data_IF_101925524439
#
_entry.id   IF_101925524439
#
_cell.length_a   1.000
_cell.length_b   1.000
_cell.length_c   1.000
_cell.angle_alpha   90.00
_cell.angle_beta   90.00
_cell.angle_gamma   90.00
#
_symmetry.space_group_name_H-M   'P 1'
#
loop_
_entity.id
_entity.type
_entity.pdbx_description
1 polymer ?
#
# COMPACT_ATOMS: atom_id res chain seq x y z
N UNK A 1 -0.27 -21.19 -5.69
CA UNK A 1 -1.30 -20.10 -5.96
C UNK A 1 -2.34 -20.15 -5.14
N UNK A 2 -3.66 -21.69 -5.46
CA UNK A 2 -4.88 -21.98 -5.32
C UNK A 2 -5.10 -21.07 -4.09
N UNK A 3 -4.10 -21.29 -2.94
CA UNK A 3 -4.53 -20.76 -1.84
C UNK A 3 -5.30 -19.14 -1.48
N UNK A 4 -4.54 -18.52 -2.40
CA UNK A 4 -4.76 -17.11 -2.10
C UNK A 4 -5.60 -16.50 -2.88
N UNK A 5 -6.62 -17.45 -4.16
CA UNK A 5 -7.78 -17.25 -4.82
C UNK A 5 -9.14 -17.02 -4.13
N UNK A 6 -9.03 -17.51 -2.58
CA UNK A 6 -9.87 -17.77 -1.87
C UNK A 6 -9.84 -17.02 0.07
N UNK A 7 -8.95 -15.66 0.00
CA UNK A 7 -8.51 -15.40 0.89
C UNK A 7 -9.20 -14.15 0.69
N UNK A 8 -9.86 -13.80 2.03
CA UNK A 8 -11.03 -12.33 1.45
C UNK A 8 -9.17 -11.29 1.65
N UNK A 9 -8.31 -11.37 2.57
CA UNK A 9 -7.22 -10.61 2.98
C UNK A 9 -5.89 -11.08 2.96
N UNK A 10 -5.29 -10.20 1.72
CA UNK A 10 -4.01 -10.28 2.16
C UNK A 10 -3.42 -9.39 2.34
N UNK A 11 -2.41 -9.84 3.61
CA UNK A 11 -1.35 -8.82 4.27
C UNK A 11 0.25 -8.30 3.67
N UNK A 12 0.10 -7.20 3.77
CA UNK A 12 1.70 -6.62 3.29
C UNK A 12 1.98 -6.31 4.59
N UNK A 13 3.33 -6.66 4.49
CA UNK A 13 4.10 -6.82 5.54
C UNK A 13 5.24 -5.45 5.73
N UNK A 14 5.74 -4.60 6.78
CA UNK A 14 6.93 -4.15 6.63
C UNK A 14 7.95 -4.61 5.83
N UNK A 15 8.52 -3.39 5.07
CA UNK A 15 10.02 -3.83 4.44
C UNK A 15 9.85 -4.42 2.81
N UNK A 16 8.42 -5.11 2.92
CA UNK A 16 8.14 -4.88 1.60
C UNK A 16 8.66 -4.18 0.24
N UNK A 17 9.63 -3.95 -0.53
CA UNK A 17 10.08 -2.64 -1.22
C UNK A 17 9.41 -2.18 -1.94
N UNK A 18 9.83 -0.38 -1.98
CA UNK A 18 8.75 0.63 -2.77
C UNK A 18 8.19 0.93 -3.83
N UNK A 19 8.29 -0.74 -4.73
CA UNK A 19 6.76 -0.67 -5.23
C UNK A 19 6.82 -2.28 -5.90
N UNK A 20 6.36 -2.94 -4.69
CA UNK A 20 6.29 -4.06 -4.47
C UNK A 20 5.03 -4.83 -5.34
N UNK A 21 5.90 -5.96 -5.99
CA UNK A 21 5.09 -6.62 -7.13
C UNK A 21 4.26 -7.77 -6.69
N UNK A 22 4.30 -7.32 -4.65
CA UNK A 22 2.84 -8.08 -4.33
C UNK A 22 1.87 -7.13 -4.07
N UNK A 23 1.86 -5.80 -4.11
CA UNK A 23 0.90 -5.14 -3.52
C UNK A 23 0.09 -5.10 -5.25
N UNK A 24 0.74 -5.28 -6.52
CA UNK A 24 -0.29 -5.40 -7.46
C UNK A 24 -0.28 -6.44 -7.74
N UNK A 25 0.58 -8.00 -7.30
CA UNK A 25 -0.31 -9.16 -7.24
C UNK A 25 -1.22 -9.33 -6.55
N UNK A 26 -1.26 -8.71 -5.39
CA UNK A 26 -2.92 -8.44 -4.55
C UNK A 26 -3.52 -7.97 -4.83
N UNK A 27 -4.30 -6.80 -5.77
CA UNK A 27 -4.92 -6.16 -6.23
C UNK A 27 -5.39 -7.35 -7.12
N UNK A 28 -4.69 -8.20 -8.04
CA UNK A 28 -4.77 -8.72 -9.15
C UNK A 28 -5.26 -10.26 -8.51
N UNK A 29 -5.36 -10.47 -7.22
CA UNK A 29 -6.01 -11.59 -6.88
C UNK A 29 -7.13 -11.22 -6.56
N UNK A 30 -7.55 -9.77 -6.20
CA UNK A 30 -8.96 -9.65 -5.67
C UNK A 30 -9.28 -9.52 -4.45
N UNK A 31 -8.17 -9.41 -3.38
CA UNK A 31 -8.02 -10.08 -2.10
C UNK A 31 -7.69 -8.31 -1.83
N UNK A 32 -8.45 -7.68 -0.16
CA UNK A 32 -8.10 -6.85 0.43
C UNK A 32 -6.78 -6.76 0.86
N UNK A 33 -6.14 -5.79 0.70
CA UNK A 33 -4.77 -5.34 1.01
C UNK A 33 -5.23 -5.01 2.67
N UNK A 34 -4.28 -5.75 3.52
CA UNK A 34 -4.11 -5.11 4.53
C UNK A 34 -2.78 -4.91 5.29
N UNK A 35 -2.43 -3.46 5.17
CA UNK A 35 -1.62 -3.23 5.48
C UNK A 35 -0.94 -3.08 7.02
N UNK A 36 -0.08 -3.83 7.56
CA UNK A 36 0.55 -3.74 9.12
C UNK A 36 1.94 -3.22 9.56
N UNK A 37 1.61 -2.67 10.24
CA UNK A 37 2.65 -1.87 10.86
C UNK A 37 3.11 -0.47 10.07
N UNK A 38 3.53 0.84 10.52
CA UNK A 38 3.98 2.04 10.04
C UNK A 38 5.75 1.11 9.84
N UNK A 39 6.28 1.52 8.95
CA UNK A 39 5.68 2.36 7.73
C UNK A 39 5.38 1.64 7.00
N UNK A 40 3.57 1.36 5.86
CA UNK A 40 3.58 1.15 5.32
C UNK A 40 4.39 1.12 3.79
N UNK A 41 4.79 0.31 3.24
CA UNK A 41 5.67 0.48 2.08
C UNK A 41 4.99 0.94 1.49
N UNK A 42 6.07 2.06 0.10
CA UNK A 42 5.87 3.00 -0.85
C UNK A 42 3.99 2.60 -1.48
N UNK A 43 3.49 3.28 -1.53
CA UNK A 43 1.88 3.27 -2.31
C UNK A 43 1.90 3.86 -3.52
N UNK A 44 2.10 2.31 -4.55
CA UNK A 44 2.69 3.09 -6.18
C UNK A 44 1.13 3.86 -6.38
N UNK A 45 1.97 5.39 -7.25
CA UNK A 45 0.17 6.07 -7.38
C UNK A 45 -0.61 6.38 -6.82
N UNK A 46 -0.04 6.41 -5.47
CA UNK A 46 -0.78 6.74 -4.03
C UNK A 46 -1.35 8.59 -4.43
N UNK A 47 -0.67 9.38 -5.44
CA UNK A 47 -1.21 10.28 -5.82
C UNK A 47 -1.96 10.28 -7.01
N UNK A 48 -3.21 9.76 -6.63
CA UNK A 48 -4.22 10.05 -7.71
C UNK A 48 -4.62 9.08 -8.65
N UNK A 49 -3.78 8.17 -8.60
CA UNK A 49 -3.92 6.77 -9.32
C UNK A 49 -4.54 5.80 -8.49
N UNK A 50 -4.42 5.60 -7.52
CA UNK A 50 -5.08 4.46 -6.80
C UNK A 50 -5.33 5.01 -5.43
N UNK A 51 -6.68 4.16 -5.09
CA UNK A 51 -7.53 5.01 -3.63
C UNK A 51 -7.17 3.63 -2.66
N UNK A 52 -6.14 3.52 -2.45
CA UNK A 52 -5.63 2.71 -1.27
C UNK A 52 -6.54 2.58 0.10
N UNK A 53 -6.96 4.30 0.39
CA UNK A 53 -8.09 3.97 1.76
C UNK A 53 -9.17 3.56 1.16
N UNK A 54 -10.04 3.34 0.02
CA UNK A 54 -11.03 3.02 -0.05
C UNK A 54 -10.75 1.42 -0.22
N UNK A 55 -9.35 1.07 -0.69
CA UNK A 55 -9.64 -0.46 -1.45
C UNK A 55 -8.94 -0.70 -0.27
N UNK A 56 -8.01 -0.98 0.68
CA UNK A 56 -7.10 -1.47 2.23
C UNK A 56 -7.69 -1.10 3.53
N UNK A 57 -6.83 -1.83 4.56
CA UNK A 57 -7.31 -1.67 5.70
C UNK A 57 -5.76 -1.37 6.21
N UNK A 58 -5.95 -0.18 7.29
CA UNK A 58 -4.21 0.01 7.87
C UNK A 58 -4.22 -0.99 9.21
N UNK A 59 -3.23 -1.31 9.63
CA UNK A 59 -2.71 -1.40 11.20
C UNK A 59 -1.71 -0.68 11.63
N UNK A 60 -1.66 -0.40 12.93
CA UNK A 60 -0.61 0.32 13.82
C UNK A 60 -0.41 -0.54 14.89
N UNK A 61 1.20 -1.60 14.79
CA UNK A 61 1.28 -2.40 16.07
C UNK A 61 2.32 -1.92 16.77
N UNK A 62 1.56 -1.22 18.20
CA UNK A 62 2.70 -0.86 19.15
C UNK A 62 3.88 -1.90 19.59
N UNK A 63 3.78 -2.78 19.68
CA UNK A 63 4.51 -4.32 20.57
C UNK A 63 4.87 -4.76 19.31
N UNK A 64 6.27 -4.72 18.89
CA UNK A 64 6.83 -5.51 17.72
C UNK A 64 7.37 -6.82 18.50
N UNK A 65 7.49 -6.89 19.80
CA UNK A 65 8.45 -8.01 19.94
C UNK A 65 7.67 -9.28 19.84
N UNK A 66 8.62 -10.59 19.64
CA UNK A 66 8.21 -11.42 18.66
C UNK A 66 8.02 -11.97 17.45
N UNK A 67 7.99 -10.52 16.46
CA UNK A 67 7.44 -10.42 14.85
C UNK A 67 8.53 -9.71 14.23
N UNK A 68 9.17 -8.82 14.73
CA UNK A 68 10.51 -8.49 14.44
C UNK A 68 11.95 -8.72 15.65
N UNK A 69 12.91 -8.14 15.11
CA UNK A 69 14.15 -8.03 15.72
C UNK A 69 13.96 -7.11 17.64
N UNK A 70 13.78 -7.40 18.34
CA UNK A 70 14.24 -6.56 18.99
C UNK A 70 15.18 -5.58 19.61
N UNK A 71 15.57 -5.47 18.80
CA UNK A 71 16.71 -4.15 18.48
C UNK A 71 15.99 -2.94 17.27
N UNK A 72 14.75 -3.44 16.53
CA UNK A 72 14.45 -2.47 15.65
C UNK A 72 13.52 -1.23 16.71
N UNK A 73 14.06 -0.28 16.26
CA UNK A 73 13.63 1.09 16.79
C UNK A 73 12.76 1.57 15.32
N UNK A 74 11.55 1.89 16.09
CA UNK A 74 11.29 2.98 14.86
C UNK A 74 11.08 3.99 15.50
N UNK A 75 12.19 4.67 14.89
CA UNK A 75 12.26 6.05 14.76
C UNK A 75 11.41 7.35 13.59
N UNK A 76 10.67 7.77 13.42
CA UNK A 76 10.21 8.99 12.98
C UNK A 76 10.90 10.13 13.59
N UNK A 77 12.24 10.24 13.76
CA UNK A 77 13.17 10.86 13.52
C UNK A 77 13.57 12.13 12.53
N UNK A 78 13.83 13.26 13.31
CA UNK A 78 15.05 14.28 11.83
C UNK A 78 16.43 13.66 11.88
N UNK A 79 16.61 13.08 12.67
CA UNK A 79 18.09 12.33 12.63
C UNK A 79 18.22 11.32 11.93
N UNK A 80 18.72 11.11 11.45
CA UNK A 80 19.00 9.39 10.34
C UNK A 80 19.94 8.73 10.99
N UNK A 81 19.74 7.56 12.09
CA UNK A 81 20.32 6.38 12.53
C UNK A 81 20.73 5.52 11.02
N UNK A 82 22.25 5.99 10.45
CA UNK A 82 22.77 4.84 9.52
C UNK A 82 22.84 3.95 10.38
N UNK A 83 22.16 2.80 10.29
CA UNK A 83 22.73 1.36 10.20
C UNK A 83 21.41 0.36 9.17
N UNK A 84 20.66 0.94 8.78
CA UNK A 84 20.13 -0.11 7.88
C UNK A 84 20.65 0.59 6.21
N UNK A 85 21.23 -0.59 5.53
CA UNK A 85 21.58 -0.35 4.60
C UNK A 85 20.86 0.29 2.90
N UNK A 86 19.66 0.83 3.77
CA UNK A 86 19.23 1.85 2.45
C UNK A 86 17.86 2.46 3.69
N UNK A 87 17.80 3.41 4.44
CA UNK A 87 16.74 4.18 4.70
C UNK A 87 16.11 5.43 4.23
N UNK A 88 15.97 5.01 2.73
CA UNK A 88 15.32 6.19 2.22
C UNK A 88 13.36 5.71 2.62
N UNK A 89 13.31 6.38 3.59
CA UNK A 89 11.91 6.83 4.15
C UNK A 89 10.79 6.71 3.13
N UNK A 90 11.04 5.57 3.74
CA UNK A 90 9.77 4.85 3.71
C UNK A 90 7.92 5.71 4.36
N UNK A 91 8.12 6.55 4.08
CA UNK A 91 6.67 7.46 4.50
C UNK A 91 5.50 7.04 3.81
N UNK A 92 4.39 6.85 3.88
CA UNK A 92 3.22 6.42 3.18
C UNK A 92 3.10 7.50 2.36
N UNK A 93 3.04 7.33 1.28
CA UNK A 93 2.63 8.21 0.03
C UNK A 93 1.32 9.02 0.35
N UNK A 94 -0.05 8.36 0.81
CA UNK A 94 -0.76 8.73 1.55
C UNK A 94 -1.02 9.01 2.57
N UNK A 95 -1.51 10.30 3.53
CA UNK A 95 -1.78 10.65 5.06
C UNK A 95 -2.57 9.62 5.32
N UNK A 96 -2.81 8.36 5.78
CA UNK A 96 -3.82 7.54 6.41
C UNK A 96 -3.82 7.32 8.06
N UNK A 97 -3.08 7.98 8.62
CA UNK A 97 -3.22 8.22 9.94
C UNK A 97 -4.34 8.18 10.69
N UNK A 98 -5.75 8.45 10.10
CA UNK A 98 -7.04 9.05 10.72
C UNK A 98 -8.35 7.26 10.38
N UNK A 99 -7.42 6.74 9.74
CA UNK A 99 -8.43 5.18 9.18
C UNK A 99 -7.23 4.09 9.57
N UNK A 100 -6.51 4.18 10.34
CA UNK A 100 -5.15 3.84 10.86
C UNK A 100 -6.12 3.28 12.28
N UNK A 101 -6.25 1.61 12.49
CA UNK A 101 -6.77 0.84 13.58
C UNK A 101 -5.25 0.66 14.40
N UNK A 102 -5.03 1.41 15.35
CA UNK A 102 -3.79 1.11 16.63
C UNK A 102 -4.28 -0.83 17.02
N UNK A 103 -3.33 -1.47 17.18
CA UNK A 103 -3.20 -2.58 17.63
C UNK A 103 -2.24 -2.95 19.17
N UNK A 104 -2.54 -3.86 20.01
CA UNK A 104 -1.38 -4.19 20.34
C UNK A 104 -0.54 -4.95 19.82
N UNK A 105 -0.47 -6.09 19.83
CA UNK A 105 0.35 -7.47 19.16
C UNK A 105 -0.22 -7.58 17.89
N UNK A 106 0.17 -8.68 17.30
CA UNK A 106 -0.36 -9.17 15.56
C UNK A 106 -1.66 -10.47 15.94
N UNK A 107 -0.94 -10.57 17.20
CA UNK A 107 -2.49 -11.44 17.48
C UNK A 107 -3.55 -10.89 17.45
N UNK A 108 -4.22 -9.54 17.92
CA UNK A 108 -5.07 -8.97 17.75
C UNK A 108 -5.70 -8.73 16.15
N UNK A 109 -4.11 -8.78 15.32
CA UNK A 109 -5.23 -8.44 13.75
C UNK A 109 -6.34 -9.30 13.16
N UNK A 110 -5.77 -11.13 13.80
CA UNK A 110 -7.26 -11.66 13.17
C UNK A 110 -8.55 -11.69 13.90
N UNK A 111 -8.55 -10.84 14.77
CA UNK A 111 -9.69 -10.62 15.93
C UNK A 111 -10.38 -9.37 14.84
N UNK A 112 -9.81 -8.37 15.10
CA UNK A 112 -10.19 -7.12 13.84
C UNK A 112 -10.32 -7.83 12.72
N UNK A 113 -9.93 -8.29 12.08
CA UNK A 113 -10.30 -8.42 10.54
C UNK A 113 -12.08 -9.79 10.78
N UNK A 114 -11.93 -10.30 11.57
CA UNK A 114 -13.03 -10.85 12.12
C UNK A 114 -14.25 -10.14 12.12
N UNK A 115 -14.36 -9.00 13.07
CA UNK A 115 -14.74 -8.09 13.47
C UNK A 115 -15.73 -7.27 12.76
N UNK A 116 -14.94 -6.92 11.18
CA UNK A 116 -15.03 -6.16 10.12
C UNK A 116 -16.86 -6.06 9.97
N UNK A 117 -17.57 -5.06 9.93
CA UNK A 117 -18.77 -5.51 9.30
C UNK A 117 -19.10 -5.77 7.76
N UNK A 118 -19.74 -6.81 7.16
CA UNK A 118 -19.60 -7.11 5.57
C UNK A 118 -20.41 -6.24 4.78
N UNK A 119 -20.74 -5.12 5.50
CA UNK A 119 -20.91 -3.96 4.62
C UNK A 119 -19.59 -3.19 4.09
N UNK A 120 -19.01 -2.68 4.91
CA UNK A 120 -17.46 -2.46 4.52
C UNK A 120 -16.56 -3.52 4.22
N UNK A 121 -16.59 -4.75 4.12
CA UNK A 121 -16.01 -5.64 3.28
C UNK A 121 -15.87 -5.59 1.93
N UNK A 122 -17.56 -5.49 2.01
CA UNK A 122 -17.99 -5.69 -0.01
C UNK A 122 -18.08 -4.22 -0.45
N UNK A 123 -18.15 -2.97 0.11
CA UNK A 123 -17.43 -1.33 -0.30
C UNK A 123 -15.97 -1.50 -0.27
N UNK A 124 -15.02 -2.60 0.29
CA UNK A 124 -13.48 -2.22 0.32
C UNK A 124 -13.12 -3.28 -1.88
N UNK A 125 -14.02 -4.71 -1.14
CA UNK A 125 -14.02 -5.08 -2.29
C UNK A 125 -14.37 -4.56 -3.79
N UNK A 126 -15.68 -4.21 -3.65
CA UNK A 126 -15.96 -2.87 -4.80
C UNK A 126 -14.70 -2.13 -5.65
N UNK A 127 -14.15 -2.02 -4.17
CA UNK A 127 -12.98 -0.62 -4.56
C UNK A 127 -11.69 -1.35 -4.76
N UNK A 128 -11.23 -2.73 -4.41
CA UNK A 128 -10.40 -3.61 -5.12
C UNK A 128 -10.47 -4.03 -6.28
N UNK A 129 -11.72 -3.89 -6.87
CA UNK A 129 -12.25 -4.10 -8.21
C UNK A 129 -11.82 -3.37 -9.10
N UNK A 130 -12.40 -2.28 -9.06
CA UNK A 130 -12.31 -0.65 -9.92
C UNK A 130 -10.69 -0.38 -9.38
N UNK A 131 -9.68 -0.78 -8.93
CA UNK A 131 -8.20 -0.87 -8.99
C UNK A 131 -7.42 -1.36 -9.38
N UNK A 132 -7.60 -2.81 -9.72
CA UNK A 132 -7.33 -4.15 -10.01
C UNK A 132 -7.18 -3.88 -11.59
N UNK A 133 -8.13 -3.10 -12.50
CA UNK A 133 -8.11 -2.95 -13.94
C UNK A 133 -6.33 -2.07 -13.99
N UNK A 134 -6.11 -1.57 -13.45
CA UNK A 134 -4.94 -0.53 -13.13
C UNK A 134 -3.46 -1.09 -12.99
N UNK A 135 -3.47 -2.17 -12.48
CA UNK A 135 -2.91 -3.13 -12.42
C UNK A 135 -2.01 -3.67 -13.36
N UNK A 136 -2.90 -3.84 -14.28
CA UNK A 136 -2.98 -4.95 -15.88
C UNK A 136 -2.07 -4.24 -16.54
N UNK A 137 -1.09 -4.69 -17.40
CA UNK A 137 -0.20 -4.44 -18.55
C UNK A 137 -0.97 -3.89 -19.57
N UNK A 138 -1.32 -2.84 -20.03
CA UNK A 138 -1.96 -2.37 -21.19
C UNK A 138 -1.26 -1.91 -22.13
N UNK A 139 -0.84 -2.43 -23.64
CA UNK A 139 0.28 -1.92 -24.78
C UNK A 139 -0.64 -1.14 -25.30
N UNK A 140 -1.96 -0.06 -25.05
CA UNK A 140 -2.61 0.57 -25.35
C UNK A 140 -3.24 1.90 -24.43
N UNK A 141 -4.23 2.46 -25.05
CA UNK A 141 -5.03 3.87 -23.47
C UNK A 141 -6.08 3.15 -23.58
N UNK A 142 -6.94 2.80 -22.64
CA UNK A 142 -7.40 2.49 -21.57
C UNK A 142 -8.52 3.23 -21.06
N UNK A 143 -9.78 2.96 -20.92
CA UNK A 143 -10.75 3.31 -19.79
C UNK A 143 -11.36 2.41 -18.86
N UNK A 144 -11.23 2.48 -17.83
CA UNK A 144 -10.05 3.27 -17.15
C UNK A 144 -8.83 3.24 -17.25
N UNK A 145 -8.19 4.44 -17.24
CA UNK A 145 -6.79 4.48 -16.97
C UNK A 145 -6.34 3.76 -16.14
N UNK A 146 -4.75 2.74 -17.35
CA UNK A 146 -3.74 1.80 -16.30
C UNK A 146 -3.08 2.22 -15.46
N UNK A 147 -2.01 1.74 -15.13
CA UNK A 147 -1.33 3.05 -14.47
C UNK A 147 -0.11 2.89 -15.55
N UNK A 148 0.27 2.01 -16.40
CA UNK A 148 0.69 2.76 -17.46
C UNK A 148 0.14 3.88 -18.10
N UNK A 149 -1.23 4.33 -18.58
CA UNK A 149 -1.64 5.29 -19.05
C UNK A 149 -1.64 6.61 -18.11
N UNK A 150 -1.59 6.34 -16.84
CA UNK A 150 -1.40 7.69 -15.54
C UNK A 150 0.10 8.07 -16.19
N UNK A 151 1.21 6.99 -15.84
CA UNK A 151 2.51 7.42 -16.02
C UNK A 151 2.89 8.06 -17.24
N UNK A 152 2.21 7.54 -18.24
CA UNK A 152 1.96 8.23 -19.63
C UNK A 152 1.68 9.32 -19.73
N UNK A 153 0.48 9.41 -19.24
CA UNK A 153 -0.13 11.17 -19.15
C UNK A 153 0.81 12.06 -18.19
N UNK A 154 1.28 11.73 -17.35
CA UNK A 154 2.33 12.34 -16.35
C UNK A 154 3.46 12.72 -16.92
N UNK A 155 4.19 11.65 -17.92
CA UNK A 155 5.22 12.38 -18.57
C UNK A 155 4.78 12.83 -19.56
N UNK A 156 3.64 12.93 -20.19
CA UNK A 156 3.40 14.09 -21.18
C UNK A 156 2.89 15.60 -20.91
N UNK A 157 2.77 15.36 -19.99
CA UNK A 157 2.47 16.88 -19.21
C UNK A 157 3.86 17.18 -18.62
N UNK A 158 4.88 16.81 -18.36
CA UNK A 158 6.27 17.12 -18.18
C UNK A 158 6.65 17.65 -19.32
N UNK A 159 6.06 17.23 -19.99
CA UNK A 159 7.15 18.10 -21.94
C UNK A 159 6.89 19.76 -21.96
N UNK A 160 5.87 20.23 -20.87
CA UNK A 160 5.98 21.96 -20.88
C UNK A 160 6.89 22.63 -20.30
N UNK A 161 8.17 21.66 -19.54
CA UNK A 161 9.11 22.02 -19.10
C UNK A 161 9.93 22.97 -19.77
N UNK A 162 9.64 24.51 -19.93
CA UNK A 162 10.90 25.04 -20.78
C UNK A 162 11.61 25.50 -19.44
N UNK A 163 12.74 24.70 -20.14
CA UNK A 163 14.24 25.03 -18.89
C UNK A 163 14.74 26.21 -18.73
N UNK A 164 15.04 26.56 -17.36
CA UNK A 164 15.19 27.69 -17.09
C UNK A 164 16.53 27.89 -17.82
N UNK A 165 16.57 29.74 -18.65
CA UNK A 165 17.06 30.43 -19.83
C UNK A 165 18.21 30.85 -18.61
N UNK A 166 19.57 30.02 -18.99
CA UNK A 166 20.85 30.46 -18.25
C UNK A 166 20.76 32.13 -18.23
#
# INVERSE_FOLDING_TARGET
MDRMRSTLFCLVLPGDSASARRTSEIFMSGCIPVFLGPPYGAMPLADGGIDYRASSLFFNVTEYRGWLDDNMVWEIGDERPFHVSNPWVWIPDTPVNDIMVTIQTVDELMDHLRTIPKEVLDKKLEAVVAEREKFSFQPYITAPPSAINIILSKMCTMGHWTAPVA
#
